data_IF_467668846968
#
_entry.id   IF_467668846968
#
_cell.length_a   1.000
_cell.length_b   1.000
_cell.length_c   1.000
_cell.angle_alpha   90.00
_cell.angle_beta   90.00
_cell.angle_gamma   90.00
#
_symmetry.space_group_name_H-M   'P 1'
#
loop_
_entity.id
_entity.type
_entity.pdbx_description
1 polymer ?
#
# COMPACT_ATOMS: atom_id res chain seq x y z
N UNK A 1 87.81 98.10 17.36
CA UNK A 1 88.32 97.74 16.34
C UNK A 1 87.72 96.30 16.02
N UNK A 2 86.90 95.53 15.70
CA UNK A 2 86.86 93.99 15.51
C UNK A 2 87.79 94.09 14.70
N UNK A 3 88.91 92.87 14.27
CA UNK A 3 89.10 92.07 13.72
C UNK A 3 88.43 91.39 13.04
N UNK A 4 88.39 91.79 11.57
CA UNK A 4 87.51 90.98 10.43
C UNK A 4 88.10 89.28 10.55
N UNK A 5 89.04 88.87 11.35
CA UNK A 5 89.44 87.35 11.71
C UNK A 5 88.33 87.09 12.26
N UNK A 6 88.13 87.53 13.31
CA UNK A 6 86.76 87.01 14.85
C UNK A 6 85.68 86.55 13.98
N UNK A 7 85.02 87.70 13.20
CA UNK A 7 83.92 87.62 12.52
C UNK A 7 83.91 86.55 11.32
N UNK A 8 85.17 85.80 10.76
CA UNK A 8 84.82 85.17 9.47
C UNK A 8 85.10 83.85 10.65
N UNK A 9 85.93 83.38 11.59
CA UNK A 9 85.42 82.15 12.38
C UNK A 9 84.32 82.11 12.84
N UNK A 10 83.69 82.95 13.74
CA UNK A 10 82.11 82.72 13.91
C UNK A 10 81.48 82.38 12.78
N UNK A 11 81.30 82.85 11.58
CA UNK A 11 80.57 82.66 10.27
C UNK A 11 81.13 81.31 9.83
N UNK A 12 82.69 80.93 10.29
CA UNK A 12 82.80 79.23 9.25
C UNK A 12 82.19 78.65 10.69
N UNK A 13 82.07 78.91 12.10
CA UNK A 13 81.41 78.31 12.96
C UNK A 13 80.14 78.06 12.84
N UNK A 14 79.23 78.61 12.67
CA UNK A 14 77.69 78.92 12.33
C UNK A 14 77.41 78.27 11.17
N UNK A 15 78.14 78.19 10.76
CA UNK A 15 78.01 77.45 9.16
C UNK A 15 78.45 76.13 9.48
N UNK A 16 79.13 75.63 9.50
CA UNK A 16 79.69 74.10 10.36
C UNK A 16 78.95 73.22 11.20
N UNK A 17 78.13 74.31 11.92
CA UNK A 17 77.03 73.94 13.11
C UNK A 17 75.51 73.81 11.77
N UNK A 18 75.49 74.45 10.91
CA UNK A 18 73.92 74.60 10.36
C UNK A 18 74.63 73.13 9.47
N UNK A 19 75.38 73.04 9.18
CA UNK A 19 75.50 71.89 7.76
C UNK A 19 75.48 70.30 9.14
N UNK A 20 75.92 70.52 10.17
CA UNK A 20 75.88 69.41 10.92
C UNK A 20 74.46 68.99 11.44
N UNK A 21 73.65 70.36 12.00
CA UNK A 21 72.29 69.94 12.40
C UNK A 21 71.72 69.71 10.88
N UNK A 22 71.95 70.33 9.52
CA UNK A 22 71.32 69.63 8.19
C UNK A 22 71.60 68.40 8.03
N UNK A 23 72.62 67.64 8.56
CA UNK A 23 73.41 66.23 8.12
C UNK A 23 72.65 65.34 9.49
N UNK A 24 72.42 66.04 10.58
CA UNK A 24 71.88 65.34 11.35
C UNK A 24 70.33 65.03 10.95
N UNK A 25 69.80 66.18 11.00
CA UNK A 25 68.29 65.99 10.41
C UNK A 25 68.07 64.97 9.14
N UNK A 26 69.01 65.32 8.66
CA UNK A 26 68.95 64.22 7.15
C UNK A 26 69.12 63.36 7.36
N UNK A 27 70.16 62.49 8.62
CA UNK A 27 70.16 61.18 8.72
C UNK A 27 68.92 60.50 9.66
N UNK A 28 67.93 61.68 10.68
CA UNK A 28 67.08 61.32 11.06
C UNK A 28 65.88 61.21 9.63
N UNK A 29 66.17 61.82 9.03
CA UNK A 29 64.40 62.20 7.78
C UNK A 29 64.63 60.20 7.36
N UNK A 30 66.56 60.66 6.87
CA UNK A 30 66.30 58.59 6.29
C UNK A 30 66.20 57.62 6.88
N UNK A 31 66.55 57.30 8.63
CA UNK A 31 66.20 56.37 8.83
C UNK A 31 65.08 56.24 9.61
N UNK A 32 64.00 57.30 9.45
CA UNK A 32 62.58 57.46 9.90
C UNK A 32 61.61 56.78 8.51
N UNK A 33 62.29 57.49 7.71
CA UNK A 33 61.92 56.89 6.04
C UNK A 33 62.45 55.22 6.21
N UNK A 34 63.45 54.91 6.29
CA UNK A 34 63.62 53.43 6.18
C UNK A 34 62.93 52.64 7.42
N UNK A 35 62.59 52.83 8.44
CA UNK A 35 61.19 52.33 9.54
C UNK A 35 60.08 52.41 8.73
N UNK A 36 59.55 53.58 8.00
CA UNK A 36 58.30 53.59 7.67
C UNK A 36 58.28 52.62 6.23
N UNK A 37 59.21 52.38 5.65
CA UNK A 37 59.33 51.80 4.64
C UNK A 37 59.14 50.37 4.89
N UNK A 38 59.80 49.67 6.27
CA UNK A 38 60.29 48.36 6.47
C UNK A 38 58.62 47.94 7.24
N UNK A 39 58.14 49.21 8.02
CA UNK A 39 56.49 48.69 8.54
C UNK A 39 55.62 48.17 7.75
N UNK A 40 55.65 48.94 6.13
CA UNK A 40 54.56 49.32 5.02
C UNK A 40 54.96 47.72 4.65
N UNK A 41 56.07 47.56 5.09
CA UNK A 41 56.79 46.03 4.03
C UNK A 41 56.46 44.25 5.03
N UNK A 42 56.68 44.70 6.30
CA UNK A 42 55.56 43.82 7.33
C UNK A 42 53.88 44.10 7.27
N UNK A 43 53.82 45.07 6.92
CA UNK A 43 52.27 45.17 7.45
C UNK A 43 52.00 44.70 5.73
N UNK A 44 52.55 44.72 4.33
CA UNK A 44 51.75 43.86 3.34
C UNK A 44 52.10 42.47 3.38
N UNK A 45 53.32 42.05 4.47
CA UNK A 45 53.80 40.46 4.57
C UNK A 45 53.18 39.86 4.84
N UNK A 46 52.01 40.03 5.94
CA UNK A 46 51.18 39.93 6.95
C UNK A 46 49.65 40.03 6.15
N UNK A 47 49.64 40.97 5.20
CA UNK A 47 48.21 41.26 4.60
C UNK A 47 48.80 39.90 3.47
N UNK A 48 49.38 39.73 2.74
CA UNK A 48 49.85 38.40 2.15
C UNK A 48 49.64 37.45 2.72
N UNK A 49 49.98 37.01 3.93
CA UNK A 49 50.06 35.50 4.54
C UNK A 49 48.75 35.45 5.00
N UNK A 50 48.17 36.42 5.31
CA UNK A 50 46.34 36.31 5.37
C UNK A 50 45.71 36.00 4.30
N UNK A 51 46.52 36.53 3.48
CA UNK A 51 45.84 36.40 1.75
C UNK A 51 45.42 34.87 1.30
N UNK A 52 46.88 34.08 1.51
CA UNK A 52 47.53 32.67 1.03
C UNK A 52 46.87 31.86 2.46
N UNK A 53 46.26 32.04 3.57
CA UNK A 53 45.54 31.29 4.59
C UNK A 53 44.61 31.65 3.66
N UNK A 54 43.70 32.72 3.57
CA UNK A 54 42.28 32.43 3.40
C UNK A 54 42.07 32.14 2.02
N UNK A 55 43.40 31.61 0.96
CA UNK A 55 43.03 30.95 -0.25
C UNK A 55 43.31 29.52 0.08
N UNK A 56 44.07 28.92 0.80
CA UNK A 56 44.31 27.45 1.53
C UNK A 56 42.55 26.98 2.31
N UNK A 57 42.67 28.36 2.85
CA UNK A 57 40.80 27.71 3.43
C UNK A 57 39.60 27.44 1.88
N UNK A 58 39.49 28.16 1.27
CA UNK A 58 38.66 28.19 0.27
C UNK A 58 39.21 27.09 -0.56
N UNK A 59 40.13 26.79 -0.81
CA UNK A 59 40.98 25.62 -1.56
C UNK A 59 40.58 24.25 -0.49
N UNK A 60 40.92 24.36 0.55
CA UNK A 60 39.88 22.75 0.76
C UNK A 60 38.46 22.89 1.28
N UNK A 61 37.69 23.76 1.74
CA UNK A 61 36.09 24.25 0.84
C UNK A 61 35.81 23.48 -0.29
N UNK A 62 36.71 23.93 -1.54
CA UNK A 62 35.89 23.45 -2.58
C UNK A 62 36.62 21.83 -2.92
N UNK A 63 37.81 21.33 -2.11
CA UNK A 63 37.83 20.09 -2.16
C UNK A 63 37.21 19.37 -1.43
N UNK A 64 36.46 19.60 0.02
CA UNK A 64 34.97 19.11 0.29
C UNK A 64 34.15 18.97 -0.07
N UNK A 65 33.04 20.33 -0.68
CA UNK A 65 32.38 20.47 -1.64
C UNK A 65 32.31 19.40 -2.19
N UNK A 66 33.25 19.42 -3.40
CA UNK A 66 33.65 18.23 -4.40
C UNK A 66 33.40 16.89 -4.28
N UNK A 67 33.80 16.69 -2.94
CA UNK A 67 33.75 15.22 -2.47
C UNK A 67 32.55 15.16 -2.27
N UNK A 68 31.80 15.63 -1.19
CA UNK A 68 30.32 15.99 -0.91
C UNK A 68 29.29 15.95 -2.44
N UNK A 69 29.86 16.24 -3.44
CA UNK A 69 28.79 16.40 -4.83
C UNK A 69 28.74 15.13 -5.28
N UNK A 70 30.61 14.80 -5.34
CA UNK A 70 30.33 13.33 -5.51
C UNK A 70 29.58 12.23 -4.74
N UNK A 71 29.52 12.19 -3.62
CA UNK A 71 29.20 11.09 -2.66
C UNK A 71 27.69 11.29 -3.34
N UNK A 72 27.01 12.51 -3.44
CA UNK A 72 25.56 12.65 -3.47
C UNK A 72 25.21 12.23 -5.26
N UNK A 73 25.90 12.06 -5.88
CA UNK A 73 25.81 12.24 -6.91
C UNK A 73 25.54 10.10 -7.33
N UNK A 74 26.39 9.65 -7.04
CA UNK A 74 26.78 8.14 -6.20
C UNK A 74 25.61 7.63 -5.53
N UNK A 75 24.69 8.53 -4.55
CA UNK A 75 23.81 8.25 -4.20
C UNK A 75 22.55 8.19 -4.92
N UNK A 76 22.43 9.18 -5.94
CA UNK A 76 21.38 9.45 -6.76
C UNK A 76 21.30 8.28 -8.08
N UNK A 77 22.53 8.23 -8.21
CA UNK A 77 22.37 7.20 -9.14
C UNK A 77 22.16 5.71 -9.09
N UNK A 78 22.29 5.35 -7.22
CA UNK A 78 22.24 4.18 -6.53
C UNK A 78 20.85 3.90 -6.27
N UNK A 79 19.77 5.45 -5.76
CA UNK A 79 18.39 5.60 -5.97
C UNK A 79 17.46 5.45 -7.27
N UNK A 80 18.60 5.87 -8.08
CA UNK A 80 17.57 5.80 -9.41
C UNK A 80 17.83 4.60 -9.95
N UNK A 81 18.67 3.86 -9.70
CA UNK A 81 18.59 2.25 -10.25
C UNK A 81 17.75 1.62 -9.79
N UNK A 82 17.75 1.56 -8.35
CA UNK A 82 16.60 0.90 -7.28
C UNK A 82 15.24 1.09 -7.66
N UNK A 83 15.34 2.26 -7.49
CA UNK A 83 13.77 2.44 -7.98
C UNK A 83 13.37 2.17 -9.94
N UNK A 84 14.40 1.76 -10.57
CA UNK A 84 14.25 1.72 -12.25
C UNK A 84 14.05 0.13 -11.81
N UNK A 85 14.69 -0.82 -11.22
CA UNK A 85 14.62 -1.92 -10.65
C UNK A 85 14.00 -2.78 -10.32
N UNK A 86 12.65 -1.59 -9.16
CA UNK A 86 11.74 -1.99 -8.44
C UNK A 86 10.61 -1.69 -9.38
N UNK A 87 10.55 -0.98 -10.18
CA UNK A 87 9.39 -0.13 -11.70
C UNK A 87 9.17 -1.86 -12.38
N UNK A 88 10.80 -2.31 -12.85
CA UNK A 88 10.85 -3.26 -13.89
C UNK A 88 10.63 -4.93 -13.06
N UNK A 89 10.62 -4.83 -11.71
CA UNK A 89 9.88 -6.00 -11.13
C UNK A 89 8.60 -5.75 -11.29
N UNK A 90 7.65 -4.67 -10.55
CA UNK A 90 6.31 -4.62 -10.58
C UNK A 90 5.90 -5.01 -11.73
N UNK A 91 6.65 -4.43 -13.26
CA UNK A 91 6.08 -4.84 -14.70
C UNK A 91 5.87 -5.70 -14.87
N UNK A 92 7.08 -6.80 -14.19
CA UNK A 92 6.83 -8.24 -14.79
C UNK A 92 5.80 -9.15 -13.51
N UNK A 93 5.59 -8.43 -12.47
CA UNK A 93 4.47 -9.27 -11.48
C UNK A 93 3.30 -8.68 -12.14
N UNK A 94 3.16 -7.71 -12.66
CA UNK A 94 2.00 -7.59 -13.70
C UNK A 94 1.41 -8.08 -14.87
N UNK A 95 2.66 -8.43 -15.54
CA UNK A 95 2.78 -8.85 -16.53
C UNK A 95 2.53 -10.65 -16.59
N UNK A 96 3.00 -11.34 -14.92
CA UNK A 96 2.84 -12.97 -14.90
C UNK A 96 1.61 -12.91 -14.09
N UNK A 97 0.82 -11.89 -13.82
CA UNK A 97 -0.50 -11.82 -12.98
C UNK A 97 -1.67 -11.67 -14.64
N UNK A 98 -1.33 -10.68 -15.16
CA UNK A 98 -2.07 -11.02 -16.38
C UNK A 98 -2.22 -12.17 -17.13
N UNK A 99 -0.69 -12.51 -17.87
CA UNK A 99 -0.75 -14.16 -17.92
C UNK A 99 -1.41 -15.19 -17.32
N UNK A 100 -1.17 -15.23 -16.31
CA UNK A 100 -2.35 -16.68 -15.57
C UNK A 100 -3.21 -16.04 -15.72
N UNK A 101 -3.87 -14.54 -15.35
CA UNK A 101 -5.49 -14.66 -15.83
C UNK A 101 -5.86 -15.13 -16.93
N UNK A 102 -4.77 -15.06 -17.95
CA UNK A 102 -5.25 -15.22 -19.64
C UNK A 102 -5.37 -17.10 -19.62
N UNK A 103 -4.25 -17.61 -19.06
CA UNK A 103 -4.05 -19.33 -18.94
C UNK A 103 -5.60 -19.95 -17.99
N UNK A 104 -5.46 -18.90 -16.94
CA UNK A 104 -7.04 -19.66 -16.38
C UNK A 104 -7.79 -19.19 -16.61
N UNK A 105 -8.10 -18.51 -17.90
CA UNK A 105 -9.08 -17.91 -18.86
C UNK A 105 -9.36 -19.01 -19.99
N UNK A 106 -8.36 -19.50 -20.52
CA UNK A 106 -8.07 -20.32 -21.45
C UNK A 106 -8.65 -22.02 -21.01
N UNK A 107 -7.84 -21.82 -19.70
CA UNK A 107 -8.28 -23.57 -18.94
C UNK A 107 -9.34 -23.69 -18.28
N UNK A 108 -10.35 -22.36 -18.50
CA UNK A 108 -11.86 -22.54 -17.73
C UNK A 108 -12.71 -22.25 -19.41
N UNK A 109 -12.02 -21.82 -20.26
CA UNK A 109 -13.23 -22.19 -21.78
C UNK A 109 -12.90 -23.49 -22.29
N UNK A 110 -11.23 -24.07 -21.80
CA UNK A 110 -11.14 -25.76 -22.66
C UNK A 110 -11.92 -26.50 -21.21
N UNK A 111 -11.90 -26.39 -20.23
CA UNK A 111 -12.65 -27.14 -19.58
C UNK A 111 -14.51 -26.87 -19.59
N UNK A 112 -14.92 -25.98 -19.73
CA UNK A 112 -16.74 -25.48 -19.81
C UNK A 112 -16.26 -26.29 -21.87
N UNK A 113 -15.62 -26.25 -22.52
CA UNK A 113 -15.87 -26.71 -24.19
C UNK A 113 -15.58 -28.59 -23.81
N UNK A 114 -14.94 -28.78 -22.99
CA UNK A 114 -14.61 -30.05 -23.04
C UNK A 114 -16.07 -30.78 -22.03
N UNK A 115 -16.67 -30.28 -21.28
CA UNK A 115 -17.55 -30.34 -20.12
C UNK A 115 -18.93 -30.39 -20.84
N UNK A 116 -18.92 -29.45 -21.66
CA UNK A 116 -20.07 -28.78 -22.66
C UNK A 116 -20.21 -30.21 -23.77
N UNK A 117 -18.56 -30.71 -24.44
CA UNK A 117 -18.68 -31.08 -25.71
C UNK A 117 -19.06 -32.76 -24.90
N UNK A 118 -18.47 -33.47 -23.82
CA UNK A 118 -18.86 -34.66 -23.29
C UNK A 118 -20.13 -34.53 -22.88
N UNK A 119 -20.69 -34.46 -22.38
CA UNK A 119 -22.07 -34.10 -21.80
C UNK A 119 -23.06 -33.41 -23.05
N UNK A 120 -22.77 -32.89 -23.54
CA UNK A 120 -23.97 -32.78 -24.61
C UNK A 120 -24.10 -34.00 -25.51
N UNK A 121 -22.87 -34.26 -26.00
CA UNK A 121 -22.82 -35.57 -26.93
C UNK A 121 -23.46 -36.53 -26.35
N UNK A 122 -24.14 -36.93 -25.12
CA UNK A 122 -24.28 -37.87 -24.39
C UNK A 122 -25.79 -37.89 -23.73
N UNK A 123 -26.22 -36.33 -23.87
CA UNK A 123 -27.20 -35.79 -23.43
C UNK A 123 -28.54 -35.15 -24.21
N UNK A 124 -27.53 -35.20 -25.45
CA UNK A 124 -29.05 -34.23 -25.95
C UNK A 124 -29.84 -35.51 -26.60
N UNK A 125 -30.12 -36.75 -26.49
CA UNK A 125 -31.15 -37.54 -26.32
C UNK A 125 -32.58 -37.47 -25.44
N UNK A 126 -32.60 -37.07 -24.79
CA UNK A 126 -33.82 -36.70 -23.57
C UNK A 126 -33.97 -35.44 -22.91
N UNK A 127 -33.77 -34.53 -22.69
CA UNK A 127 -34.46 -33.26 -21.88
C UNK A 127 -33.58 -31.94 -22.37
N UNK A 128 -34.29 -30.85 -23.49
CA UNK A 128 -34.15 -30.18 -23.46
C UNK A 128 -34.94 -28.83 -22.54
N UNK A 129 -35.61 -29.39 -22.17
CA UNK A 129 -37.33 -28.06 -21.52
C UNK A 129 -36.26 -28.33 -19.70
N UNK A 130 -35.79 -29.42 -19.01
CA UNK A 130 -35.37 -29.43 -17.62
C UNK A 130 -34.01 -28.69 -17.60
N UNK A 131 -33.44 -28.62 -18.32
CA UNK A 131 -32.09 -27.86 -18.53
C UNK A 131 -31.90 -26.65 -18.71
N UNK A 132 -33.08 -25.48 -19.18
CA UNK A 132 -32.85 -24.00 -19.40
C UNK A 132 -33.15 -23.77 -17.71
N UNK A 133 -33.87 -24.18 -16.78
CA UNK A 133 -34.55 -23.88 -15.57
C UNK A 133 -33.22 -23.92 -14.68
N UNK A 134 -31.97 -24.68 -15.08
CA UNK A 134 -30.49 -25.09 -14.18
C UNK A 134 -29.95 -24.13 -14.35
N UNK A 135 -29.46 -23.91 -16.01
CA UNK A 135 -28.38 -23.38 -16.47
C UNK A 135 -28.86 -21.75 -16.65
N UNK A 136 -29.82 -21.36 -16.71
CA UNK A 136 -30.44 -19.70 -17.02
C UNK A 136 -29.46 -18.99 -15.59
N UNK A 137 -30.47 -19.66 -14.41
CA UNK A 137 -29.25 -19.19 -12.56
C UNK A 137 -28.33 -18.75 -13.08
N UNK A 138 -27.86 -19.70 -13.55
CA UNK A 138 -25.78 -19.82 -13.99
C UNK A 138 -25.40 -18.89 -14.62
N UNK A 139 -26.02 -18.84 -15.59
CA UNK A 139 -25.73 -18.05 -16.69
C UNK A 139 -26.28 -16.29 -16.04
N UNK A 140 -26.61 -16.35 -15.35
CA UNK A 140 -27.24 -15.12 -14.67
C UNK A 140 -26.58 -14.79 -13.59
N UNK A 141 -26.07 -15.34 -12.86
CA UNK A 141 -25.07 -15.49 -11.93
C UNK A 141 -23.58 -15.08 -12.48
N UNK A 142 -22.83 -15.62 -13.11
CA UNK A 142 -21.75 -15.41 -13.90
C UNK A 142 -21.74 -13.69 -14.36
N UNK A 143 -22.96 -13.61 -15.43
CA UNK A 143 -23.22 -11.95 -15.81
C UNK A 143 -23.02 -11.27 -14.60
N UNK A 144 -24.01 -11.47 -13.35
CA UNK A 144 -23.62 -10.67 -12.04
C UNK A 144 -22.43 -10.30 -11.52
N UNK A 145 -21.96 -11.44 -11.59
CA UNK A 145 -20.37 -11.63 -11.19
C UNK A 145 -19.38 -10.87 -11.86
N UNK A 146 -19.71 -11.19 -13.55
CA UNK A 146 -18.49 -10.24 -14.66
C UNK A 146 -19.09 -8.79 -14.14
N UNK A 147 -20.07 -8.61 -13.88
CA UNK A 147 -20.54 -6.92 -13.78
C UNK A 147 -20.06 -6.18 -12.34
N UNK A 148 -19.91 -7.64 -11.34
CA UNK A 148 -19.26 -6.93 -10.06
C UNK A 148 -17.88 -6.74 -10.46
N UNK A 149 -17.09 -7.79 -11.19
CA UNK A 149 -15.77 -7.22 -10.95
C UNK A 149 -15.52 -5.77 -12.15
N UNK A 150 -16.25 -6.04 -12.95
CA UNK A 150 -16.09 -4.43 -14.09
C UNK A 150 -16.51 -3.02 -13.07
N UNK A 151 -17.43 -3.30 -12.48
CA UNK A 151 -18.00 -2.52 -11.37
C UNK A 151 -16.68 -2.33 -10.34
N UNK A 152 -16.46 -2.99 -10.22
CA UNK A 152 -14.83 -3.09 -8.91
C UNK A 152 -13.82 -2.39 -9.59
N UNK A 153 -13.51 -2.91 -10.94
CA UNK A 153 -12.42 -2.19 -11.38
C UNK A 153 -12.63 -0.85 -11.99
N UNK A 154 -13.65 -0.10 -12.25
CA UNK A 154 -13.88 1.26 -12.45
C UNK A 154 -14.45 2.14 -11.15
N UNK A 155 -14.78 1.27 -9.96
CA UNK A 155 -14.22 1.75 -8.58
C UNK A 155 -12.81 1.92 -8.30
N UNK A 156 -12.19 1.16 -8.33
CA UNK A 156 -10.92 1.16 -8.35
C UNK A 156 -9.75 2.60 -8.96
N UNK A 157 -10.05 2.55 -10.48
CA UNK A 157 -9.86 3.79 -11.25
C UNK A 157 -10.10 5.21 -10.34
N UNK A 158 -11.52 4.89 -9.93
CA UNK A 158 -12.70 6.38 -9.00
C UNK A 158 -11.47 6.47 -7.77
N UNK A 159 -10.80 5.10 -6.96
CA UNK A 159 -10.77 5.32 -5.50
C UNK A 159 -9.09 6.53 -6.08
N UNK A 160 -8.38 6.30 -7.46
CA UNK A 160 -7.15 7.07 -7.56
C UNK A 160 -7.13 8.87 -7.34
N UNK A 161 -8.99 8.87 -8.24
CA UNK A 161 -9.68 10.21 -8.15
C UNK A 161 -9.76 10.68 -6.74
N UNK A 162 -10.33 9.53 -6.23
CA UNK A 162 -10.34 9.75 -4.76
C UNK A 162 -9.79 10.20 -3.66
N UNK A 163 -8.34 9.76 -3.59
CA UNK A 163 -6.99 9.74 -3.06
C UNK A 163 -6.33 11.30 -3.51
N UNK A 164 -6.32 11.98 -4.55
CA UNK A 164 -5.75 13.00 -5.07
C UNK A 164 -6.91 13.85 -4.39
N UNK A 165 -7.93 13.99 -4.15
CA UNK A 165 -9.19 14.67 -3.79
C UNK A 165 -8.59 14.61 -2.07
N UNK A 166 -8.60 13.44 -1.70
CA UNK A 166 -8.21 13.49 -0.14
C UNK A 166 -7.16 14.02 0.53
N UNK A 167 -6.15 14.23 -0.30
CA UNK A 167 -4.47 15.03 -0.26
C UNK A 167 -4.90 16.41 -0.70
N UNK A 168 -5.89 16.97 -1.70
CA UNK A 168 -6.36 18.16 -1.14
C UNK A 168 -6.83 18.47 -0.06
N UNK A 169 -7.89 17.94 0.27
CA UNK A 169 -8.24 18.18 1.24
C UNK A 169 -7.37 18.29 2.73
N UNK A 170 -6.44 17.19 3.02
CA UNK A 170 -5.96 17.05 3.77
C UNK A 170 -4.65 18.49 3.55
N UNK A 171 -4.55 18.79 2.53
CA UNK A 171 -3.49 20.36 2.61
C UNK A 171 -4.55 21.39 2.94
N UNK A 172 -6.09 21.67 2.71
CA UNK A 172 -6.66 22.58 2.92
C UNK A 172 -6.74 22.53 4.12
N UNK A 173 -7.21 21.16 5.10
CA UNK A 173 -7.38 21.06 6.57
C UNK A 173 -6.19 21.57 7.21
N UNK A 174 -4.57 21.15 6.53
CA UNK A 174 -3.83 21.52 7.17
C UNK A 174 -3.79 23.00 7.12
N UNK A 175 -3.79 23.81 5.93
CA UNK A 175 -4.18 25.06 6.36
C UNK A 175 -4.66 25.99 7.46
N UNK A 176 -5.71 25.23 7.08
CA UNK A 176 -6.89 26.33 8.45
C UNK A 176 -6.27 25.93 9.43
N UNK A 177 -5.93 24.29 10.28
CA UNK A 177 -5.37 24.28 11.36
C UNK A 177 -4.60 25.15 11.80
N UNK A 178 -3.15 25.11 10.57
CA UNK A 178 -1.95 25.92 11.01
C UNK A 178 -2.63 27.50 10.93
N UNK A 179 -3.30 28.05 10.67
CA UNK A 179 -3.89 29.44 10.97
C UNK A 179 -5.02 29.67 12.25
N UNK A 180 -6.17 28.63 12.74
CA UNK A 180 -6.53 28.79 13.84
C UNK A 180 -5.03 28.48 15.09
N UNK A 181 -3.90 27.69 14.32
CA UNK A 181 -3.06 27.63 15.43
C UNK A 181 -2.27 29.24 16.22
N UNK A 182 -2.26 29.70 14.59
CA UNK A 182 -1.14 31.25 15.43
C UNK A 182 -2.99 32.16 16.00
N UNK A 183 -3.80 32.14 14.94
CA UNK A 183 -4.97 32.75 16.07
C UNK A 183 -4.97 32.49 17.31
N UNK A 184 -5.46 31.34 17.93
CA UNK A 184 -5.25 30.77 18.86
C UNK A 184 -4.07 30.99 20.20
N UNK A 185 -2.90 30.75 19.09
CA UNK A 185 -1.74 30.75 19.90
C UNK A 185 -1.76 32.54 20.37
N UNK A 186 -2.32 33.39 19.74
CA UNK A 186 -2.79 35.20 19.84
C UNK A 186 -4.01 35.32 21.23
N UNK A 187 -4.87 34.11 21.03
CA UNK A 187 -5.76 34.46 21.85
C UNK A 187 -5.54 33.75 23.01
N UNK A 188 -4.73 33.24 23.26
CA UNK A 188 -4.52 31.92 24.60
C UNK A 188 -3.59 32.49 25.67
N UNK A 189 -2.91 33.42 25.46
CA UNK A 189 -1.79 34.04 25.62
C UNK A 189 -1.80 34.26 26.80
N UNK A 190 -0.67 33.25 27.49
CA UNK A 190 -0.57 33.58 29.26
C UNK A 190 -1.02 32.12 29.73
N UNK A 191 -2.20 31.10 29.42
CA UNK A 191 -2.67 30.71 29.88
C UNK A 191 -2.43 29.63 29.22
N UNK A 192 -1.27 28.62 30.31
CA UNK A 192 -0.74 27.09 29.94
C UNK A 192 -1.61 26.31 30.26
N UNK A 193 -3.12 25.86 30.86
CA UNK A 193 -3.61 25.12 31.25
C UNK A 193 -4.39 24.95 29.49
N UNK A 194 -5.06 26.44 29.23
CA UNK A 194 -6.29 26.78 27.87
C UNK A 194 -5.07 26.53 26.96
N UNK A 195 -3.73 26.32 26.99
CA UNK A 195 -2.69 25.83 25.97
C UNK A 195 -2.21 24.13 25.54
N UNK A 196 -2.46 23.75 27.05
CA UNK A 196 -2.62 22.35 27.21
C UNK A 196 -3.48 21.45 26.68
N UNK A 197 -4.78 22.35 26.98
CA UNK A 197 -5.98 21.18 26.51
C UNK A 197 -6.44 21.77 24.88
N UNK A 198 -6.00 22.91 24.44
CA UNK A 198 -6.11 23.25 23.20
C UNK A 198 -5.33 22.06 22.47
N UNK A 199 -4.08 22.05 22.96
CA UNK A 199 -3.07 20.71 22.08
C UNK A 199 -3.57 19.32 22.25
N UNK A 200 -4.74 18.69 22.87
CA UNK A 200 -5.10 17.74 23.45
C UNK A 200 -6.68 17.54 22.37
N UNK A 201 -7.27 19.07 21.94
CA UNK A 201 -8.64 19.37 21.40
C UNK A 201 -8.01 18.89 20.10
N UNK A 202 -6.63 19.43 19.51
CA UNK A 202 -6.16 19.02 18.06
C UNK A 202 -5.74 17.51 17.77
N UNK A 203 -5.21 16.63 19.08
CA UNK A 203 -4.92 15.68 19.10
C UNK A 203 -6.01 14.59 18.78
N UNK A 204 -6.87 14.71 19.39
CA UNK A 204 -8.15 14.47 19.12
C UNK A 204 -8.95 14.40 17.37
N UNK A 205 -9.24 15.76 17.47
CA UNK A 205 -9.63 16.00 15.94
C UNK A 205 -9.13 15.70 15.22
N UNK A 206 -7.48 15.44 15.02
CA UNK A 206 -7.01 14.87 14.16
C UNK A 206 -7.52 12.84 13.98
N UNK A 207 -7.31 12.67 15.43
CA UNK A 207 -7.79 11.53 15.30
C UNK A 207 -9.14 11.02 15.00
N UNK A 208 -10.15 11.82 15.18
CA UNK A 208 -11.55 11.59 14.35
C UNK A 208 -11.59 11.84 13.09
N UNK A 209 -10.63 12.87 12.58
CA UNK A 209 -10.78 12.97 10.95
C UNK A 209 -9.90 12.05 10.06
N UNK A 210 -9.15 11.37 11.05
CA UNK A 210 -7.93 9.99 10.41
C UNK A 210 -8.63 9.21 9.85
N UNK A 211 -10.04 9.08 10.27
CA UNK A 211 -11.10 7.67 9.82
C UNK A 211 -10.30 6.57 10.54
N UNK A 212 -10.32 6.73 11.53
CA UNK A 212 -9.50 5.44 13.01
C UNK A 212 -10.67 5.48 13.62
N UNK A 213 -11.24 4.33 14.33
CA UNK A 213 -12.47 4.03 14.96
C UNK A 213 -11.87 3.82 16.69
N UNK A 214 -12.53 5.06 17.39
CA UNK A 214 -11.61 4.87 18.71
C UNK A 214 -12.42 3.78 19.73
N UNK A 215 -11.58 3.29 20.27
CA UNK A 215 -11.82 2.10 21.65
C UNK A 215 -11.50 0.30 19.86
N UNK A 216 -10.79 0.98 19.16
CA UNK A 216 -10.74 -0.46 18.21
C UNK A 216 -9.14 -0.01 17.72
N UNK A 217 -8.89 1.09 17.29
CA UNK A 217 -7.64 1.26 16.35
C UNK A 217 -6.89 2.58 17.25
N UNK A 218 -7.65 3.41 18.20
CA UNK A 218 -7.03 4.24 18.66
C UNK A 218 -7.93 4.30 20.28
N UNK A 219 -6.83 4.36 21.00
CA UNK A 219 -7.65 4.84 22.85
C UNK A 219 -7.20 6.10 23.35
N UNK A 220 -7.77 6.71 24.10
CA UNK A 220 -7.19 8.01 24.50
C UNK A 220 -7.28 7.88 26.21
N UNK A 221 -5.87 8.78 27.04
CA UNK A 221 -5.53 8.75 28.56
C UNK A 221 -6.20 7.54 28.85
N UNK A 222 -5.29 6.29 28.37
CA UNK A 222 -5.18 4.57 28.84
C UNK A 222 -4.03 5.07 30.14
N UNK A 223 -4.98 4.18 31.02
CA UNK A 223 -4.08 4.20 32.48
C UNK A 223 -3.29 3.10 32.41
N UNK A 224 -2.30 2.64 32.15
CA UNK A 224 -1.09 1.38 32.09
C UNK A 224 -0.69 1.36 32.91
N UNK A 225 0.07 0.07 33.42
CA UNK A 225 0.44 -0.06 34.75
C UNK A 225 1.84 -1.18 34.09
N UNK A 226 2.72 -0.36 34.82
CA UNK A 226 4.44 -0.90 34.46
C UNK A 226 4.47 -2.52 35.23
N UNK A 227 5.02 -3.35 34.62
CA UNK A 227 5.68 -3.96 35.41
C UNK A 227 5.87 -4.03 36.96
N UNK A 228 6.91 -2.63 37.02
CA UNK A 228 7.59 -2.24 38.00
C UNK A 228 6.41 -1.52 39.51
N UNK A 229 5.22 -1.59 38.92
CA UNK A 229 4.12 -0.87 39.31
C UNK A 229 4.29 0.70 39.53
N UNK A 230 4.41 1.16 38.23
CA UNK A 230 4.38 2.62 37.79
C UNK A 230 3.59 2.58 37.27
N UNK A 231 2.81 3.96 37.37
CA UNK A 231 1.53 3.97 36.58
C UNK A 231 1.97 5.33 35.96
N UNK A 232 1.60 4.48 34.39
CA UNK A 232 2.01 5.53 33.17
C UNK A 232 0.28 6.24 32.30
N UNK A 233 0.27 7.08 31.78
CA UNK A 233 -0.81 7.26 31.08
C UNK A 233 -0.32 8.38 30.00
N UNK A 234 -0.24 7.59 28.57
CA UNK A 234 -0.06 8.31 27.50
C UNK A 234 -1.26 8.87 27.19
N UNK A 235 -1.11 10.33 26.53
CA UNK A 235 -1.92 11.00 26.27
C UNK A 235 -3.02 9.83 24.64
N UNK A 236 -2.43 9.30 23.85
CA UNK A 236 -3.31 8.73 22.80
C UNK A 236 -2.20 7.34 22.32
N UNK A 237 -2.73 6.16 22.47
CA UNK A 237 -1.94 5.15 21.70
C UNK A 237 -3.58 4.58 20.81
N UNK A 238 -2.07 4.77 19.49
CA UNK A 238 -2.83 4.46 18.12
C UNK A 238 -2.59 2.76 17.69
N UNK A 239 -3.45 1.48 17.46
CA UNK A 239 -3.34 0.36 17.62
C UNK A 239 -2.57 0.68 16.02
N UNK A 240 -1.88 -0.38 15.59
CA UNK A 240 -1.47 -1.01 14.42
C UNK A 240 -2.25 -2.55 14.44
N UNK A 241 -2.07 -3.06 12.67
CA UNK A 241 -2.21 -4.51 12.37
C UNK A 241 -1.53 -5.50 12.90
N UNK A 242 -1.42 -6.10 13.17
CA UNK A 242 -0.47 -7.35 13.84
C UNK A 242 -0.36 -6.87 14.99
N UNK A 243 -1.05 -6.31 16.25
CA UNK A 243 -1.28 -5.95 17.27
C UNK A 243 0.26 -5.39 17.83
N UNK A 244 0.57 -3.89 16.91
CA UNK A 244 1.48 -3.48 17.07
C UNK A 244 0.50 -1.69 17.83
N UNK A 245 1.40 -1.21 18.66
CA UNK A 245 1.14 0.26 18.97
C UNK A 245 1.80 1.19 18.79
N UNK A 246 1.28 2.40 18.34
CA UNK A 246 2.21 3.91 18.59
C UNK A 246 1.87 4.65 20.00
N UNK A 247 2.49 4.92 20.54
CA UNK A 247 2.36 5.60 21.67
C UNK A 247 2.69 7.69 21.22
N UNK A 248 1.61 8.29 21.43
CA UNK A 248 1.65 9.54 21.70
C UNK A 248 1.49 9.87 22.58
N UNK A 249 2.01 11.48 22.96
CA UNK A 249 2.24 12.33 24.11
C UNK A 249 2.63 13.52 24.03
N UNK A 250 1.92 14.29 24.44
CA UNK A 250 1.60 16.12 24.24
C UNK A 250 1.85 16.85 25.10
N UNK A 251 3.15 17.30 25.66
CA UNK A 251 3.47 17.79 26.61
C UNK A 251 4.61 19.16 26.44
N UNK A 252 4.92 19.69 25.16
CA UNK A 252 5.95 20.60 24.84
C UNK A 252 5.13 21.96 25.07
N UNK A 253 5.82 22.87 26.27
CA UNK A 253 5.42 23.91 26.55
C UNK A 253 5.75 25.10 25.33
N UNK A 254 4.86 26.05 24.95
CA UNK A 254 4.84 26.58 24.12
C UNK A 254 5.39 28.55 24.44
N UNK A 255 5.51 28.45 25.25
CA UNK A 255 5.69 29.89 26.20
C UNK A 255 6.52 30.66 25.64
N UNK A 256 7.69 29.88 25.34
CA UNK A 256 8.78 30.77 24.99
C UNK A 256 8.51 30.80 23.32
N UNK A 257 7.70 29.93 22.48
CA UNK A 257 7.31 30.84 21.65
C UNK A 257 6.78 31.92 20.97
N UNK A 258 5.56 31.59 22.12
CA UNK A 258 4.56 32.62 22.09
C UNK A 258 4.75 34.07 22.41
N UNK A 259 6.32 33.63 23.29
CA UNK A 259 6.85 35.27 23.31
C UNK A 259 7.76 35.80 22.36
N UNK A 260 8.53 34.83 21.54
CA UNK A 260 9.12 34.60 20.44
C UNK A 260 8.49 35.37 19.27
N UNK A 261 7.17 35.42 18.73
CA UNK A 261 6.04 35.45 17.94
C UNK A 261 5.66 36.91 18.20
N UNK A 262 5.53 37.20 19.29
CA UNK A 262 4.94 38.67 20.40
C UNK A 262 6.01 39.31 20.30
N UNK A 263 7.40 39.62 20.30
CA UNK A 263 8.53 40.56 20.45
C UNK A 263 8.83 40.61 19.35
N UNK A 264 9.36 42.10 18.62
CA UNK A 264 10.23 42.41 17.30
C UNK A 264 11.84 42.99 18.07
N UNK A 265 11.85 42.87 19.14
CA UNK A 265 13.45 42.67 19.52
C UNK A 265 14.21 41.76 19.07
N UNK A 266 15.18 42.00 18.47
CA UNK A 266 16.14 40.90 17.62
C UNK A 266 16.87 40.27 18.68
N UNK A 267 17.40 41.00 19.73
CA UNK A 267 18.20 40.31 20.69
C UNK A 267 17.43 39.53 21.65
N UNK A 268 15.48 39.69 22.05
CA UNK A 268 15.25 39.10 22.72
C UNK A 268 14.45 37.69 21.89
N UNK A 269 14.47 38.00 20.42
CA UNK A 269 13.98 37.03 19.77
C UNK A 269 15.38 36.20 20.21
N UNK A 270 16.36 36.12 19.75
CA UNK A 270 17.41 35.18 19.93
C UNK A 270 17.64 34.47 20.98
N UNK A 271 17.23 34.85 21.95
CA UNK A 271 17.18 34.03 23.28
C UNK A 271 15.94 33.55 23.47
N UNK A 272 14.86 34.21 23.27
CA UNK A 272 13.49 32.69 23.44
C UNK A 272 13.69 32.20 22.13
N UNK A 273 14.26 32.11 21.59
CA UNK A 273 14.56 31.48 20.45
C UNK A 273 14.76 29.92 21.39
N UNK A 274 16.33 30.46 21.87
CA UNK A 274 16.67 29.20 22.64
C UNK A 274 16.13 28.57 23.48
N UNK A 275 15.56 29.71 24.45
CA UNK A 275 14.65 29.16 25.32
C UNK A 275 13.32 27.93 25.07
N UNK A 276 12.88 28.07 23.77
CA UNK A 276 11.70 27.00 22.93
C UNK A 276 13.15 25.88 22.73
N UNK A 277 13.70 25.78 21.85
CA UNK A 277 14.36 24.84 21.93
C UNK A 277 15.11 23.93 23.21
N UNK A 278 15.47 24.60 24.43
CA UNK A 278 16.26 24.05 25.36
C UNK A 278 14.74 23.26 26.00
N UNK A 279 13.18 24.02 26.19
CA UNK A 279 12.14 23.28 26.39
C UNK A 279 11.47 22.22 25.31
N UNK A 280 11.61 22.47 24.44
CA UNK A 280 11.55 21.15 23.02
C UNK A 280 12.96 19.44 24.02
N UNK A 281 14.07 20.77 24.03
CA UNK A 281 14.60 19.44 24.49
C UNK A 281 15.01 18.65 25.66
N UNK A 282 14.82 19.62 26.84
CA UNK A 282 14.04 18.75 27.83
C UNK A 282 12.69 18.23 28.21
N UNK A 283 11.93 17.90 27.06
CA UNK A 283 10.82 18.02 27.21
C UNK A 283 11.01 16.19 26.80
N UNK A 284 12.08 15.73 25.39
CA UNK A 284 12.28 14.67 25.37
C UNK A 284 13.07 13.80 26.39
N UNK A 285 14.20 14.52 26.91
CA UNK A 285 15.08 14.17 28.43
C UNK A 285 13.98 13.52 29.33
N UNK A 286 12.82 14.11 29.44
CA UNK A 286 11.80 13.77 30.57
C UNK A 286 10.67 12.51 29.89
N UNK A 287 10.60 12.54 28.61
CA UNK A 287 9.75 11.65 27.90
C UNK A 287 10.57 10.47 27.83
N UNK A 288 12.04 10.52 27.75
CA UNK A 288 12.71 9.19 27.25
C UNK A 288 13.13 8.20 29.07
N UNK A 289 12.82 9.26 29.74
CA UNK A 289 12.25 8.96 31.36
C UNK A 289 11.32 7.76 31.45
N UNK A 290 10.56 8.22 30.59
CA UNK A 290 9.09 7.42 30.94
C UNK A 290 9.34 5.71 29.67
N UNK A 291 9.63 4.60 30.57
CA UNK A 291 9.60 3.31 29.73
C UNK A 291 8.54 2.91 29.28
N UNK A 292 7.73 3.46 28.09
CA UNK A 292 6.94 3.07 27.51
C UNK A 292 7.03 1.90 27.00
N UNK A 293 7.89 1.52 26.87
CA UNK A 293 8.16 0.14 25.91
C UNK A 293 8.36 -1.06 26.69
N UNK A 294 8.39 -0.74 27.64
CA UNK A 294 8.36 -2.01 29.01
C UNK A 294 6.58 -2.22 29.74
N UNK A 295 5.83 -1.54 29.33
CA UNK A 295 4.28 -1.42 30.00
C UNK A 295 3.97 -3.04 29.02
N UNK A 296 3.24 -3.82 30.12
CA UNK A 296 2.18 -5.06 29.98
C UNK A 296 0.80 -4.55 29.23
N UNK A 297 0.86 -5.30 28.88
CA UNK A 297 -0.24 -5.11 27.44
C UNK A 297 -0.17 -4.36 25.87
N UNK A 298 0.94 -3.82 25.89
CA UNK A 298 0.85 -3.00 24.43
C UNK A 298 2.46 -3.67 23.72
N UNK A 299 1.85 -4.09 22.60
CA UNK A 299 3.23 -4.02 21.50
C UNK A 299 3.38 -3.21 21.29
N UNK A 300 4.23 -2.13 22.03
CA UNK A 300 4.73 -0.71 21.11
C UNK A 300 5.73 -1.24 20.21
N UNK A 301 5.64 -0.10 19.04
CA UNK A 301 7.07 0.26 18.31
C UNK A 301 7.95 0.62 19.37
N UNK A 302 9.29 0.71 18.70
CA UNK A 302 10.61 0.62 19.42
C UNK A 302 10.61 2.98 19.91
N UNK A 303 9.45 3.75 19.56
CA UNK A 303 9.44 4.30 19.31
C UNK A 303 8.18 5.25 19.83
N UNK A 304 7.90 6.18 20.89
CA UNK A 304 6.82 7.15 21.41
C UNK A 304 7.62 8.21 20.48
N UNK A 305 5.91 9.05 20.29
CA UNK A 305 5.64 10.40 19.47
C UNK A 305 5.70 11.38 20.50
N UNK A 306 6.23 12.61 20.43
CA UNK A 306 6.23 13.64 21.06
C UNK A 306 5.74 14.83 19.59
N UNK A 307 4.41 14.52 20.23
CA UNK A 307 3.32 15.94 19.69
C UNK A 307 3.65 16.97 19.91
N UNK A 308 3.82 17.97 18.81
CA UNK A 308 3.90 19.17 18.94
C UNK A 308 2.75 20.28 18.07
N UNK A 309 2.04 20.88 18.57
CA UNK A 309 0.48 21.20 18.14
C UNK A 309 0.54 22.75 16.77
N UNK A 310 1.93 23.14 16.96
CA UNK A 310 2.26 23.93 15.93
C UNK A 310 3.07 23.61 15.26
N UNK A 311 3.03 23.45 14.22
CA UNK A 311 4.14 23.66 12.61
C UNK A 311 5.70 24.28 13.06
N UNK A 312 4.80 25.60 12.98
CA UNK A 312 5.94 26.65 12.82
C UNK A 312 6.46 26.39 14.22
N UNK A 313 6.41 26.20 15.51
CA UNK A 313 7.06 26.10 16.36
C UNK A 313 8.40 25.00 16.39
N UNK A 314 7.80 24.03 15.53
CA UNK A 314 8.40 22.79 15.48
C UNK A 314 9.47 22.66 14.35
N UNK A 315 9.12 23.68 13.16
CA UNK A 315 10.26 23.95 11.82
C UNK A 315 11.02 24.89 12.73
N UNK A 316 10.69 26.00 13.46
CA UNK A 316 11.85 27.00 13.82
C UNK A 316 12.55 26.33 15.06
N UNK A 317 12.35 25.65 15.82
CA UNK A 317 12.97 24.38 16.91
C UNK A 317 14.09 23.84 16.01
N UNK A 318 14.06 23.00 14.98
CA UNK A 318 14.83 22.12 14.06
C UNK A 318 15.50 22.71 13.04
N UNK A 319 15.47 24.04 12.83
CA UNK A 319 15.79 25.24 11.79
C UNK A 319 17.25 25.47 12.70
N UNK A 320 17.23 25.82 13.86
CA UNK A 320 17.94 26.76 14.99
C UNK A 320 19.15 25.38 15.30
N UNK A 321 18.31 24.31 15.78
CA UNK A 321 19.15 23.12 16.49
C UNK A 321 18.97 21.85 15.46
N UNK A 322 19.74 21.92 14.68
CA UNK A 322 19.96 20.80 13.58
C UNK A 322 19.64 19.60 13.93
N UNK A 323 20.51 19.20 15.00
CA UNK A 323 21.28 18.35 16.06
C UNK A 323 20.06 17.50 17.06
N UNK A 324 18.59 18.24 17.17
CA UNK A 324 17.67 17.95 17.91
C UNK A 324 17.03 16.92 17.81
N UNK A 325 16.80 16.56 16.55
CA UNK A 325 16.09 15.58 15.80
C UNK A 325 17.16 14.11 16.30
N UNK A 326 18.42 14.42 15.45
CA UNK A 326 19.05 12.97 16.38
C UNK A 326 18.85 12.52 17.28
N UNK A 327 18.81 13.73 18.24
CA UNK A 327 19.07 13.93 19.54
C UNK A 327 17.90 13.05 20.10
N UNK A 328 16.68 13.44 19.54
CA UNK A 328 15.20 12.68 20.00
C UNK A 328 15.28 11.28 19.54
N UNK A 329 16.19 10.92 18.27
CA UNK A 329 15.77 9.48 17.67
C UNK A 329 16.46 8.54 18.77
N UNK A 330 17.88 9.40 19.35
CA UNK A 330 18.41 8.34 19.81
C UNK A 330 18.24 8.12 21.26
N UNK A 331 17.25 8.92 21.47
CA UNK A 331 16.19 8.73 22.90
C UNK A 331 15.06 8.09 22.60
N UNK A 332 14.91 7.40 21.45
CA UNK A 332 13.56 6.35 20.81
C UNK A 332 12.40 7.55 20.64
N UNK A 333 12.83 8.56 20.60
CA UNK A 333 11.35 9.70 20.58
C UNK A 333 11.50 10.82 19.34
N UNK A 334 10.41 10.46 18.56
CA UNK A 334 10.11 10.98 17.51
C UNK A 334 8.93 12.07 17.19
N UNK A 335 9.84 13.30 16.62
CA UNK A 335 8.65 14.50 16.61
C UNK A 335 7.58 14.14 15.59
N UNK A 336 6.57 14.41 16.14
CA UNK A 336 4.85 14.62 15.08
C UNK A 336 4.45 16.10 15.20
N UNK A 337 4.67 16.62 14.42
CA UNK A 337 3.66 17.81 13.97
C UNK A 337 1.85 17.45 13.68
N UNK A 338 0.75 18.51 13.28
CA UNK A 338 -0.07 18.22 13.38
C UNK A 338 0.23 17.54 11.92
N UNK A 339 0.62 17.95 10.66
CA UNK A 339 0.60 17.39 9.78
C UNK A 339 1.32 16.27 9.41
N UNK A 340 2.50 15.69 10.20
CA UNK A 340 3.23 14.28 10.27
C UNK A 340 2.12 13.70 10.98
N UNK A 341 1.69 13.89 12.11
CA UNK A 341 0.08 12.51 12.54
C UNK A 341 -0.56 12.38 11.87
N UNK A 342 -1.13 13.44 10.71
CA UNK A 342 -2.16 13.23 10.40
C UNK A 342 -1.94 12.27 9.16
N UNK A 343 -0.76 12.53 8.84
CA UNK A 343 -0.13 11.49 7.07
C UNK A 343 -0.05 10.22 8.15
N UNK A 344 0.55 9.89 9.36
CA UNK A 344 0.97 8.84 9.91
C UNK A 344 -0.69 7.78 10.46
N UNK A 345 -1.54 8.86 10.66
CA UNK A 345 -2.92 8.50 10.85
C UNK A 345 -3.23 7.46 9.95
N UNK A 346 -3.49 8.59 8.82
CA UNK A 346 -4.01 7.94 7.50
C UNK A 346 -3.03 6.84 6.77
N UNK A 347 -1.62 6.85 7.16
CA UNK A 347 -0.66 5.45 6.97
C UNK A 347 -1.45 4.09 7.53
N UNK A 348 -1.72 4.43 8.97
CA UNK A 348 -2.61 3.25 9.84
C UNK A 348 -3.78 3.15 9.30
N UNK A 349 -4.30 3.91 8.92
CA UNK A 349 -5.91 3.45 8.55
C UNK A 349 -5.95 2.69 7.41
N UNK A 350 -5.02 2.93 6.47
CA UNK A 350 -4.10 2.27 5.17
C UNK A 350 -4.45 0.73 5.15
N UNK A 351 -2.85 1.02 6.12
CA UNK A 351 -2.91 -0.73 6.91
C UNK A 351 -4.15 -1.68 7.29
N UNK A 352 -5.05 -1.02 8.20
CA UNK A 352 -6.21 -1.34 8.63
C UNK A 352 -7.05 -2.29 7.34
N UNK A 353 -7.15 -1.26 6.48
CA UNK A 353 -7.88 -1.28 4.93
C UNK A 353 -7.38 -2.71 4.57
N UNK A 354 -5.88 -2.33 4.16
CA UNK A 354 -5.50 -3.79 3.92
C UNK A 354 -5.24 -5.05 4.48
N UNK A 355 -5.72 -5.23 6.25
CA UNK A 355 -5.63 -6.20 6.79
C UNK A 355 -6.93 -6.79 6.48
N UNK A 356 -7.86 -6.08 6.41
CA UNK A 356 -9.55 -6.01 7.08
C UNK A 356 -9.44 -7.04 5.03
N UNK A 357 -8.89 -6.57 3.99
CA UNK A 357 -8.73 -7.09 2.53
C UNK A 357 -8.29 -8.33 3.11
N UNK A 358 -7.43 -8.54 3.49
CA UNK A 358 -6.97 -9.67 3.72
C UNK A 358 -7.49 -10.80 4.09
N UNK A 359 -8.05 -10.48 5.02
CA UNK A 359 -8.57 -11.20 6.30
C UNK A 359 -9.89 -11.91 5.57
N UNK A 360 -10.79 -10.94 4.77
CA UNK A 360 -11.82 -11.04 3.75
C UNK A 360 -11.37 -11.93 2.71
N UNK A 361 -10.22 -12.14 1.87
CA UNK A 361 -9.86 -12.72 1.07
C UNK A 361 -9.26 -14.24 1.51
N UNK A 362 -9.09 -15.00 2.62
CA UNK A 362 -8.80 -15.49 3.62
C UNK A 362 -10.31 -16.24 3.68
N UNK A 363 -10.85 -15.52 4.14
CA UNK A 363 -12.23 -16.16 4.50
C UNK A 363 -13.26 -16.24 2.58
N UNK A 364 -13.26 -15.75 1.95
CA UNK A 364 -13.71 -15.98 0.42
C UNK A 364 -13.23 -17.55 -0.03
N UNK A 365 -11.38 -17.55 0.23
CA UNK A 365 -11.46 -19.12 -0.22
C UNK A 365 -11.52 -20.11 0.48
N UNK A 366 -11.23 -19.89 2.12
CA UNK A 366 -12.46 -21.09 2.43
C UNK A 366 -13.57 -21.55 1.78
N UNK A 367 -14.39 -20.18 2.09
CA UNK A 367 -15.99 -20.36 1.47
C UNK A 367 -16.05 -21.26 0.39
N UNK A 368 -15.09 -20.93 -0.28
CA UNK A 368 -15.03 -20.86 -1.77
C UNK A 368 -14.47 -22.53 -2.21
N UNK A 369 -13.62 -22.95 -1.34
CA UNK A 369 -13.41 -24.12 -1.53
C UNK A 369 -14.27 -25.15 -0.49
N UNK A 370 -15.26 -24.48 0.25
CA UNK A 370 -16.46 -25.52 0.84
C UNK A 370 -17.22 -25.43 0.16
N UNK A 371 -17.87 -24.68 -1.10
CA UNK A 371 -18.43 -24.73 -1.79
C UNK A 371 -18.07 -25.34 -3.17
N UNK A 372 -17.09 -25.61 -3.35
CA UNK A 372 -16.27 -26.63 -4.18
C UNK A 372 -16.51 -27.96 -4.10
N UNK A 373 -16.35 -28.03 -3.04
CA UNK A 373 -16.57 -29.60 -2.11
C UNK A 373 -18.05 -29.96 -2.54
N UNK A 374 -18.52 -29.39 -1.73
CA UNK A 374 -20.00 -29.32 -1.71
C UNK A 374 -21.08 -29.62 -3.33
N UNK A 375 -20.62 -28.88 -4.42
CA UNK A 375 -20.57 -28.85 -5.77
C UNK A 375 -20.12 -29.79 -6.31
N UNK A 376 -18.74 -30.58 -6.35
CA UNK A 376 -18.59 -32.03 -6.25
C UNK A 376 -19.48 -33.17 -5.93
N UNK A 377 -19.75 -32.86 -4.30
CA UNK A 377 -20.76 -34.19 -4.07
C UNK A 377 -22.04 -33.86 -4.50
N UNK A 378 -22.25 -32.84 -4.86
CA UNK A 378 -23.92 -32.60 -5.77
C UNK A 378 -23.75 -33.30 -6.78
N UNK A 379 -22.24 -33.11 -7.77
CA UNK A 379 -22.52 -34.20 -8.97
C UNK A 379 -22.53 -34.59 -8.90
N UNK A 380 -21.98 -35.73 -7.68
CA UNK A 380 -21.59 -37.20 -7.77
C UNK A 380 -23.44 -37.74 -7.00
N UNK A 381 -23.92 -37.21 -6.72
CA UNK A 381 -25.44 -37.18 -6.07
C UNK A 381 -26.15 -37.51 -7.26
N UNK A 382 -26.38 -36.60 -8.51
CA UNK A 382 -26.53 -36.56 -9.83
C UNK A 382 -26.26 -37.45 -10.78
N UNK A 383 -24.90 -37.93 -10.56
CA UNK A 383 -24.58 -39.22 -11.25
C UNK A 383 -25.14 -40.67 -10.78
N UNK A 384 -25.44 -40.68 -9.63
CA UNK A 384 -26.19 -41.73 -8.84
C UNK A 384 -27.38 -41.91 -9.54
N UNK A 385 -28.15 -40.77 -9.39
CA UNK A 385 -29.81 -40.71 -9.76
C UNK A 385 -30.01 -41.13 -10.95
N UNK A 386 -28.83 -40.67 -12.02
CA UNK A 386 -28.75 -40.81 -13.81
C UNK A 386 -28.73 -42.42 -14.03
N UNK A 387 -27.83 -43.27 -12.80
CA UNK A 387 -27.52 -44.62 -13.07
C UNK A 387 -28.52 -45.34 -12.46
N UNK A 388 -29.65 -45.07 -11.41
CA UNK A 388 -31.37 -45.48 -11.01
C UNK A 388 -31.93 -45.45 -11.77
N UNK A 389 -32.11 -44.17 -12.58
CA UNK A 389 -33.34 -43.69 -14.02
C UNK A 389 -32.83 -45.34 -14.48
N UNK A 390 -31.33 -44.99 -15.48
CA UNK A 390 -31.22 -46.16 -16.57
C UNK A 390 -31.46 -47.37 -15.64
N UNK A 391 -31.35 -47.69 -14.69
CA UNK A 391 -32.02 -49.54 -14.34
C UNK A 391 -33.17 -49.29 -13.62
N UNK A 392 -33.76 -48.38 -13.28
CA UNK A 392 -34.91 -48.59 -13.77
C UNK A 392 -36.05 -48.55 -15.21
N UNK A 393 -35.29 -48.19 -16.09
CA UNK A 393 -35.97 -47.58 -17.69
C UNK A 393 -35.55 -49.43 -18.49
N UNK A 394 -34.43 -50.06 -17.65
CA UNK A 394 -33.71 -51.13 -17.94
C UNK A 394 -34.97 -52.33 -17.31
N UNK A 395 -35.69 -51.93 -16.41
CA UNK A 395 -36.48 -52.79 -15.54
C UNK A 395 -38.06 -52.82 -16.03
N UNK A 396 -38.38 -51.30 -16.67
CA UNK A 396 -39.75 -51.15 -17.23
C UNK A 396 -39.82 -52.13 -18.80
N UNK A 397 -38.44 -51.70 -19.55
CA UNK A 397 -38.23 -52.20 -20.77
C UNK A 397 -38.31 -54.06 -20.43
N UNK A 398 -37.82 -54.30 -19.39
CA UNK A 398 -37.36 -56.22 -19.25
C UNK A 398 -38.99 -56.40 -19.17
N UNK A 399 -40.19 -55.52 -17.82
CA UNK A 399 -41.24 -55.69 -18.25
C UNK A 399 -42.75 -56.23 -19.18
N UNK A 400 -41.96 -55.03 -20.09
CA UNK A 400 -42.56 -54.61 -21.29
C UNK A 400 -42.48 -55.39 -22.18
N UNK A 401 -40.99 -56.15 -22.09
CA UNK A 401 -41.20 -57.29 -22.98
C UNK A 401 -41.66 -58.60 -22.46
N UNK A 402 -41.64 -58.93 -21.21
CA UNK A 402 -42.33 -59.68 -21.01
C UNK A 402 -44.14 -59.90 -21.13
N UNK A 403 -44.57 -58.77 -20.98
CA UNK A 403 -46.12 -58.16 -21.48
C UNK A 403 -46.29 -58.31 -22.80
N UNK A 404 -45.88 -57.41 -23.75
CA UNK A 404 -46.13 -57.18 -25.10
C UNK A 404 -44.96 -57.46 -26.43
N UNK A 405 -43.57 -57.42 -26.31
CA UNK A 405 -42.93 -57.14 -27.05
C UNK A 405 -41.99 -58.37 -27.35
N UNK A 406 -41.69 -59.20 -26.41
CA UNK A 406 -41.00 -60.50 -26.05
C UNK A 406 -41.06 -61.67 -26.91
N UNK A 407 -40.38 -62.43 -27.36
CA UNK A 407 -40.66 -63.93 -27.84
C UNK A 407 -41.50 -64.55 -26.59
N UNK A 408 -42.12 -65.35 -27.21
CA UNK A 408 -43.69 -65.94 -26.22
C UNK A 408 -44.19 -64.78 -24.96
N UNK A 409 -44.05 -63.79 -24.84
CA UNK A 409 -44.90 -62.54 -24.26
C UNK A 409 -46.22 -63.41 -23.87
N UNK A 410 -46.73 -62.67 -23.00
CA UNK A 410 -47.69 -63.00 -22.03
C UNK A 410 -48.89 -62.69 -22.65
N UNK A 411 -49.82 -61.67 -23.21
CA UNK A 411 -50.63 -61.03 -24.50
C UNK A 411 -50.52 -62.22 -24.99
N UNK A 412 -49.83 -62.90 -26.02
CA UNK A 412 -49.73 -63.40 -26.95
C UNK A 412 -50.17 -64.99 -26.61
N UNK A 413 -49.66 -65.64 -25.25
CA UNK A 413 -49.72 -66.41 -24.63
C UNK A 413 -51.15 -67.03 -23.91
N UNK A 414 -51.88 -65.19 -23.63
CA UNK A 414 -52.97 -65.14 -22.83
C UNK A 414 -54.30 -65.31 -24.61
N UNK A 415 -53.91 -64.61 -25.30
CA UNK A 415 -54.65 -64.84 -26.50
C UNK A 415 -54.90 -66.61 -27.17
N UNK A 416 -53.70 -66.71 -27.09
CA UNK A 416 -53.56 -68.42 -27.62
C UNK A 416 -54.44 -69.20 -27.12
N UNK A 417 -54.28 -69.08 -25.50
CA UNK A 417 -55.34 -70.03 -24.62
C UNK A 417 -56.90 -69.57 -24.79
N UNK A 418 -57.21 -68.57 -25.32
CA UNK A 418 -58.48 -67.98 -25.68
C UNK A 418 -58.87 -68.69 -27.17
N UNK A 419 -57.97 -68.85 -28.39
CA UNK A 419 -58.21 -69.36 -29.48
C UNK A 419 -58.52 -70.90 -29.26
N UNK A 420 -57.73 -71.56 -28.68
CA UNK A 420 -57.60 -73.17 -27.90
C UNK A 420 -59.24 -73.43 -26.53
N UNK A 421 -59.93 -72.36 -26.32
CA UNK A 421 -61.21 -72.26 -26.05
C UNK A 421 -61.73 -72.07 -24.82
N UNK A 422 -60.85 -71.51 -24.17
CA UNK A 422 -60.88 -70.67 -22.47
C UNK A 422 -62.19 -69.59 -22.41
N UNK A 423 -63.37 -70.19 -21.64
CA UNK A 423 -64.26 -69.02 -21.94
C UNK A 423 -63.94 -67.53 -21.01
N UNK A 424 -63.51 -66.33 -21.87
CA UNK A 424 -63.58 -65.06 -21.28
C UNK A 424 -64.68 -64.28 -21.36
N UNK A 425 -64.99 -63.33 -20.57
CA UNK A 425 -66.00 -62.46 -20.74
C UNK A 425 -65.38 -60.83 -21.33
N UNK A 426 -64.75 -60.83 -21.41
CA UNK A 426 -63.86 -59.35 -21.46
C UNK A 426 -62.98 -59.79 -22.47
N UNK A 427 -62.60 -58.55 -23.12
CA UNK A 427 -61.81 -58.02 -24.19
C UNK A 427 -60.63 -57.28 -23.72
N UNK A 428 -59.41 -57.67 -24.57
CA UNK A 428 -58.36 -56.30 -24.00
C UNK A 428 -58.68 -55.62 -25.83
N UNK A 429 -58.13 -54.40 -25.49
CA UNK A 429 -58.64 -53.38 -26.77
C UNK A 429 -57.83 -53.29 -27.33
N UNK A 430 -57.41 -52.89 -29.03
CA UNK A 430 -57.11 -53.20 -29.95
C UNK A 430 -55.13 -52.74 -30.41
N UNK A 431 -55.52 -51.31 -29.39
CA UNK A 431 -54.27 -51.20 -29.12
C UNK A 431 -52.92 -51.81 -28.63
N UNK A 432 -53.34 -52.69 -27.57
CA UNK A 432 -51.96 -52.91 -27.13
C UNK A 432 -51.59 -54.14 -28.08
N UNK A 433 -52.21 -54.96 -29.08
CA UNK A 433 -51.75 -55.88 -29.88
C UNK A 433 -50.87 -55.89 -31.45
N UNK A 434 -50.73 -54.26 -31.82
CA UNK A 434 -50.55 -54.03 -32.95
C UNK A 434 -48.93 -54.40 -32.44
N UNK A 435 -48.12 -54.79 -32.55
CA UNK A 435 -47.04 -54.70 -33.86
C UNK A 435 -46.48 -56.42 -34.00
N UNK A 436 -45.89 -56.51 -35.34
CA UNK A 436 -45.72 -57.97 -35.96
C UNK A 436 -46.96 -59.11 -36.60
N UNK A 437 -48.01 -58.70 -37.17
CA UNK A 437 -48.05 -59.43 -38.08
C UNK A 437 -47.29 -59.13 -39.54
N UNK A 438 -46.81 -59.68 -39.59
CA UNK A 438 -45.85 -59.84 -41.30
C UNK A 438 -46.99 -60.95 -42.14
N UNK A 439 -47.37 -60.65 -43.45
CA UNK A 439 -47.97 -61.09 -44.22
C UNK A 439 -47.74 -62.29 -44.27
N UNK A 440 -48.47 -63.47 -44.72
CA UNK A 440 -48.74 -64.33 -45.55
C UNK A 440 -49.43 -64.27 -47.06
N UNK A 441 -48.39 -64.39 -48.21
CA UNK A 441 -49.54 -63.93 -49.38
C UNK A 441 -49.94 -65.33 -49.73
N UNK A 442 -51.19 -65.58 -50.67
CA UNK A 442 -51.91 -66.51 -50.88
C UNK A 442 -51.46 -67.37 -52.28
N UNK A 443 -52.38 -68.40 -52.19
CA UNK A 443 -51.63 -69.45 -53.41
C UNK A 443 -51.56 -69.54 -54.79
N UNK A 444 -51.00 -70.51 -55.65
CA UNK A 444 -51.02 -70.85 -56.85
C UNK A 444 -51.37 -72.42 -57.18
N UNK A 445 -52.29 -72.65 -57.77
CA UNK A 445 -52.84 -73.91 -58.64
C UNK A 445 -52.39 -74.38 -59.27
N UNK A 446 -51.50 -75.98 -59.72
CA UNK A 446 -51.22 -76.38 -60.36
C UNK A 446 -50.69 -76.20 -61.81
N UNK A 447 -49.75 -75.79 -62.69
CA UNK A 447 -49.54 -76.73 -63.62
C UNK A 447 -47.72 -77.19 -63.88
N UNK A 448 -47.26 -78.37 -64.34
CA UNK A 448 -45.92 -78.92 -64.21
C UNK A 448 -45.39 -78.50 -65.34
N UNK A 449 -44.39 -78.79 -65.43
CA UNK A 449 -43.06 -79.56 -66.90
C UNK A 449 -41.44 -79.47 -65.44
N UNK A 450 -41.12 -80.15 -65.79
CA UNK A 450 -39.74 -81.00 -66.24
C UNK A 450 -38.55 -79.83 -66.20
N UNK A 451 -37.35 -79.77 -64.52
CA UNK A 451 -36.24 -80.53 -65.66
C UNK A 451 -35.00 -79.84 -65.52
N UNK A 452 -33.99 -80.02 -64.58
CA UNK A 452 -32.46 -79.87 -64.96
C UNK A 452 -32.00 -78.00 -64.81
N UNK A 453 -31.03 -78.09 -64.24
CA UNK A 453 -29.70 -77.36 -64.29
C UNK A 453 -29.09 -76.31 -63.24
N UNK A 454 -28.27 -77.01 -62.32
CA UNK A 454 -26.88 -76.49 -61.97
C UNK A 454 -27.06 -75.03 -61.41
N UNK A 455 -26.39 -74.75 -60.23
CA UNK A 455 -24.95 -74.09 -59.47
C UNK A 455 -24.26 -72.53 -60.31
N UNK A 456 -24.31 -72.18 -59.14
CA UNK A 456 -23.44 -71.45 -59.11
C UNK A 456 -23.41 -69.90 -58.57
N UNK A 457 -22.35 -69.54 -57.45
CA UNK A 457 -22.10 -68.65 -56.58
C UNK A 457 -20.78 -67.84 -57.05
N UNK A 458 -20.16 -67.09 -56.86
CA UNK A 458 -21.05 -65.91 -55.89
C UNK A 458 -20.21 -64.81 -56.45
N UNK A 459 -20.35 -63.61 -56.45
CA UNK A 459 -19.32 -61.78 -56.53
C UNK A 459 -19.59 -61.05 -56.53
N UNK A 460 -19.01 -60.38 -55.66
CA UNK A 460 -18.61 -58.45 -55.07
C UNK A 460 -19.70 -57.96 -54.92
N UNK A 461 -19.43 -56.51 -54.13
CA UNK A 461 -18.44 -55.78 -53.12
C UNK A 461 -18.97 -55.15 -52.71
N UNK A 462 -18.43 -54.87 -51.86
CA UNK A 462 -17.51 -53.23 -51.58
C UNK A 462 -18.87 -51.89 -51.58
N UNK A 463 -19.31 -51.06 -50.16
CA UNK A 463 -18.17 -50.20 -50.08
C UNK A 463 -18.10 -49.76 -48.72
#
# INVERSE_FOLDING_TARGET
MNSPVVIALTLLAVTLIGILVWALRQSQQLKLAELSSREKLLAREAELGNAVQSLHNSDNQNASLRQELQSLREHKTRLETSLEMEKKQHGKDLAFLNESKEQMGEAFENIANKIFDAKSKKLVDNNKESLATVLNPLQDKIRQFEKRVEDTYDKESKERFSLAREIKQLQEMNTQISEDAVNLTNALKGDNKAQGNWGEMILETLLENSGLVKGREYEVQVSLQSTEGGKFQPDVIIHLPESRDIIVDSKVSLKAWDAYCSTDEVDEKAELLKQHVQSVRNHVKSLSGKDYQNLAGISTLDYVFMFMPIDAAYSVAIQNDPGLSQYAFEKNIVFVSPTMLLTTLKLAQNLWRLDQQNRNAVEIAEKAGALYDKFVNFVADLEDVGARIDSSKKSYDRAHNKLRSGTGNLIRRVEDLKTLGAKTSKKLEHDALATDTEEDPPGTELKGAADDGKKESPGKARH
#
